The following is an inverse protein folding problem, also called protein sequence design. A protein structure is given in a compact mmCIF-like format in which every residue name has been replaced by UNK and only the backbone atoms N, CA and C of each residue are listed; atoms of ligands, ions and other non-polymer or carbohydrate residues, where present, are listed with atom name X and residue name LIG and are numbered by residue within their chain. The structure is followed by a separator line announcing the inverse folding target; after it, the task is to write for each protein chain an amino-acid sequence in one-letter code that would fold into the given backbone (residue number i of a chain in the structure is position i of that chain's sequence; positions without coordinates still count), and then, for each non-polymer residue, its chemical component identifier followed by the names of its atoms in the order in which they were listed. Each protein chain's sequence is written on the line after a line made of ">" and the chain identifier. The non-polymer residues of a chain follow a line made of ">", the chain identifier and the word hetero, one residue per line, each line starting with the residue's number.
data_IF_180472581453
#
_entry.id   IF_180472581453
#
_cell.length_a   1.000
_cell.length_b   1.000
_cell.length_c   1.000
_cell.angle_alpha   90.00
_cell.angle_beta   90.00
_cell.angle_gamma   90.00
#
_symmetry.space_group_name_H-M   'P 1'
#
loop_
_entity.id
_entity.type
_entity.pdbx_description
1 polymer ?
#
# COMPACT_ATOMS: atom_id res chain seq x y z
N UNK A 1 17.51 -2.44 -19.33
CA UNK A 1 17.01 -0.93 -19.49
C UNK A 1 17.94 -0.54 -21.40
N UNK A 2 19.31 -0.39 -21.22
CA UNK A 2 19.79 0.20 -22.68
C UNK A 2 18.69 -0.79 -23.93
N UNK A 3 19.17 -2.05 -24.18
CA UNK A 3 18.60 -2.85 -25.23
C UNK A 3 17.16 -3.08 -25.64
N UNK A 4 16.19 -2.87 -24.38
CA UNK A 4 14.86 -2.95 -24.56
C UNK A 4 14.39 -1.25 -25.33
N UNK A 5 14.71 -0.37 -24.86
CA UNK A 5 14.63 0.93 -24.94
C UNK A 5 15.23 1.26 -26.57
N UNK A 6 16.22 0.67 -26.85
CA UNK A 6 16.69 0.94 -28.09
C UNK A 6 15.96 0.58 -28.68
N UNK A 7 15.94 -1.07 -29.08
CA UNK A 7 14.83 -2.16 -29.77
C UNK A 7 13.66 -1.36 -29.51
N UNK A 8 12.68 -0.77 -29.07
CA UNK A 8 11.25 -0.40 -29.33
C UNK A 8 11.29 1.59 -29.75
N UNK A 9 12.24 1.78 -29.18
CA UNK A 9 12.97 3.19 -29.90
C UNK A 9 13.04 3.20 -31.20
N UNK A 10 13.86 2.32 -32.05
CA UNK A 10 13.79 1.84 -33.26
C UNK A 10 13.02 1.58 -34.07
N UNK A 11 11.93 0.68 -33.24
CA UNK A 11 10.75 0.55 -33.95
C UNK A 11 9.87 1.77 -34.41
N UNK A 12 9.62 2.48 -33.36
CA UNK A 12 9.02 4.19 -33.53
C UNK A 12 9.92 4.67 -34.37
N UNK A 13 10.87 4.81 -34.15
CA UNK A 13 11.13 6.10 -35.52
C UNK A 13 11.41 4.75 -36.95
N UNK A 14 11.25 4.02 -37.19
CA UNK A 14 11.23 3.43 -38.45
C UNK A 14 10.23 3.51 -39.62
N UNK A 15 8.42 4.38 -39.02
CA UNK A 15 7.70 4.16 -39.41
C UNK A 15 6.80 5.55 -39.68
N UNK A 16 7.19 6.46 -40.46
CA UNK A 16 6.62 8.16 -40.20
C UNK A 16 5.34 8.53 -39.71
N UNK A 17 4.40 7.06 -39.98
CA UNK A 17 2.71 7.35 -39.50
C UNK A 17 2.36 6.80 -38.61
N UNK A 18 2.94 6.13 -37.49
CA UNK A 18 2.96 5.75 -36.00
C UNK A 18 2.02 5.98 -35.03
N UNK A 19 1.86 7.48 -34.97
CA UNK A 19 0.99 7.64 -34.04
C UNK A 19 -0.09 8.30 -34.71
N UNK A 20 -1.34 7.87 -33.97
CA UNK A 20 -2.41 8.08 -34.66
C UNK A 20 -3.36 9.09 -33.64
N UNK A 21 -2.70 9.56 -32.63
CA UNK A 21 -3.30 10.69 -31.59
C UNK A 21 -2.17 11.73 -30.89
N UNK A 22 -2.69 12.53 -30.54
CA UNK A 22 -2.11 13.60 -30.12
C UNK A 22 -1.15 13.10 -28.91
N UNK A 23 0.20 13.50 -28.50
CA UNK A 23 0.71 13.24 -27.05
C UNK A 23 -0.41 14.08 -26.01
N UNK A 24 -1.10 13.13 -25.06
CA UNK A 24 -1.45 14.16 -24.15
C UNK A 24 -0.25 14.05 -22.77
N UNK A 25 -0.58 15.46 -22.56
CA UNK A 25 0.32 16.33 -21.61
C UNK A 25 -0.98 16.76 -20.33
N UNK A 26 -0.25 16.53 -19.03
CA UNK A 26 -1.16 17.20 -17.71
C UNK A 26 0.10 17.57 -16.88
N UNK A 27 -0.16 18.60 -16.14
CA UNK A 27 0.92 18.89 -14.39
C UNK A 27 -0.02 19.22 -13.81
N UNK A 28 0.33 18.44 -12.63
CA UNK A 28 -0.48 19.00 -11.16
C UNK A 28 1.01 19.86 -10.48
N UNK A 29 0.48 20.92 -9.70
CA UNK A 29 1.45 21.10 -8.35
C UNK A 29 0.22 20.70 -7.03
N UNK A 30 0.73 20.27 -6.17
CA UNK A 30 0.10 20.12 -5.26
C UNK A 30 1.01 20.68 -3.70
N UNK A 31 -0.06 21.12 -3.22
CA UNK A 31 0.91 21.75 -1.85
C UNK A 31 0.00 20.93 -0.90
N UNK A 32 0.75 20.72 0.42
CA UNK A 32 0.32 20.41 1.49
C UNK A 32 0.87 20.50 2.99
N UNK A 33 0.22 20.13 3.81
CA UNK A 33 0.54 20.32 4.89
C UNK A 33 0.26 19.02 5.98
N UNK A 34 0.89 18.19 6.88
CA UNK A 34 0.61 17.44 7.77
C UNK A 34 0.90 17.52 9.10
N UNK A 35 0.19 17.43 10.35
CA UNK A 35 -0.04 17.48 11.85
C UNK A 35 0.12 16.04 12.09
N UNK A 36 1.26 15.62 13.23
CA UNK A 36 1.11 14.20 13.27
C UNK A 36 1.35 14.60 15.36
N UNK A 37 -0.27 13.71 15.36
CA UNK A 37 0.19 13.69 17.35
C UNK A 37 1.19 12.29 17.41
N UNK A 38 2.20 12.81 17.75
CA UNK A 38 3.28 11.68 17.77
C UNK A 38 3.32 11.00 19.00
N UNK A 39 2.97 9.58 19.48
CA UNK A 39 2.74 9.33 20.90
C UNK A 39 4.69 8.96 21.40
N UNK A 40 5.07 9.82 21.84
CA UNK A 40 6.59 9.62 22.44
C UNK A 40 6.58 8.18 23.30
N UNK A 41 5.02 7.64 24.52
CA UNK A 41 5.29 7.26 24.98
C UNK A 41 5.29 5.45 24.79
N UNK A 42 4.96 5.19 22.95
CA UNK A 42 5.58 3.66 22.78
C UNK A 42 6.76 2.90 22.43
N UNK A 43 6.11 1.89 23.33
CA UNK A 43 7.28 1.03 23.44
C UNK A 43 8.11 0.53 21.82
N UNK A 44 7.02 0.50 20.92
CA UNK A 44 8.08 0.69 19.37
C UNK A 44 8.70 1.53 19.30
N UNK A 45 8.42 2.66 19.44
CA UNK A 45 9.19 3.99 18.79
C UNK A 45 9.48 4.85 20.27
N UNK A 46 10.15 4.53 20.92
CA UNK A 46 10.31 5.18 22.31
C UNK A 46 10.63 6.31 22.13
N UNK A 47 10.41 7.72 22.09
CA UNK A 47 10.44 9.11 22.42
C UNK A 47 10.97 9.52 21.24
N UNK A 48 10.01 8.41 19.98
CA UNK A 48 10.51 9.21 18.59
C UNK A 48 11.47 8.97 18.28
N UNK A 49 12.82 7.84 18.82
CA UNK A 49 14.03 7.22 18.37
C UNK A 49 14.22 7.00 17.49
N UNK A 50 13.10 6.12 16.66
CA UNK A 50 13.54 5.38 16.00
C UNK A 50 13.33 5.33 14.69
N UNK A 51 11.88 5.64 14.56
CA UNK A 51 11.00 5.86 13.48
C UNK A 51 10.74 7.57 13.03
N UNK A 52 11.29 8.13 13.86
CA UNK A 52 11.69 9.95 13.70
C UNK A 52 10.75 10.44 12.67
N UNK A 53 9.38 10.05 13.34
CA UNK A 53 8.07 11.01 13.20
C UNK A 53 8.14 11.94 13.12
N UNK A 54 7.74 12.97 11.52
CA UNK A 54 7.76 14.58 12.34
C UNK A 54 6.59 14.60 12.96
N UNK A 55 6.24 16.19 14.18
CA UNK A 55 5.43 16.53 14.23
C UNK A 55 4.63 17.35 13.34
N UNK A 56 5.04 17.99 12.48
CA UNK A 56 4.60 18.85 11.34
C UNK A 56 5.42 18.64 10.04
N UNK A 57 5.11 18.30 8.84
CA UNK A 57 5.61 18.72 7.92
C UNK A 57 4.68 19.41 6.80
N UNK A 58 5.36 20.22 6.03
CA UNK A 58 4.96 20.57 4.61
C UNK A 58 5.53 20.30 3.23
N UNK A 59 5.11 20.34 2.25
CA UNK A 59 5.60 20.06 1.37
C UNK A 59 4.87 20.77 0.07
N UNK A 60 5.50 20.21 -1.36
CA UNK A 60 5.29 20.79 -2.62
C UNK A 60 5.68 19.62 -3.63
N UNK A 61 4.84 19.74 -4.72
CA UNK A 61 5.22 17.85 -5.72
C UNK A 61 4.39 18.42 -6.80
N UNK A 62 5.44 19.04 -7.93
CA UNK A 62 5.07 18.85 -9.27
C UNK A 62 5.24 17.72 -9.87
N UNK A 63 3.73 17.00 -10.67
CA UNK A 63 3.43 16.36 -11.36
C UNK A 63 3.17 16.25 -12.81
N UNK A 64 4.30 15.61 -13.33
CA UNK A 64 4.17 15.65 -14.96
C UNK A 64 3.43 14.87 -15.35
N UNK A 65 3.02 14.79 -16.04
CA UNK A 65 2.44 13.43 -17.08
C UNK A 65 2.07 13.73 -18.56
N UNK A 66 2.91 12.61 -19.50
CA UNK A 66 3.19 12.57 -20.63
C UNK A 66 2.62 11.06 -21.13
N UNK A 67 1.81 11.08 -22.11
CA UNK A 67 1.09 9.82 -22.83
C UNK A 67 1.10 9.47 -24.10
N UNK A 68 1.65 8.83 -24.86
CA UNK A 68 1.41 8.93 -26.59
C UNK A 68 0.86 7.89 -26.47
N UNK A 69 -0.06 7.37 -27.65
CA UNK A 69 -0.79 5.85 -27.86
C UNK A 69 -0.90 6.29 -29.50
N UNK A 70 -0.45 5.02 -30.27
CA UNK A 70 -0.96 4.73 -31.66
C UNK A 70 -1.67 3.58 -31.44
N UNK A 71 -1.67 2.47 -33.07
CA UNK A 71 -1.61 2.01 -32.95
C UNK A 71 -1.30 0.66 -32.44
N UNK A 72 0.37 0.71 -32.78
CA UNK A 72 0.93 -0.33 -32.17
C UNK A 72 1.19 -0.56 -30.76
N UNK A 73 0.73 0.56 -30.20
CA UNK A 73 1.54 0.59 -28.39
C UNK A 73 1.04 2.00 -27.52
N UNK A 74 1.82 2.18 -26.45
CA UNK A 74 1.80 3.12 -25.61
C UNK A 74 2.95 3.26 -24.73
N UNK A 75 3.14 4.59 -24.88
CA UNK A 75 4.58 4.96 -24.11
C UNK A 75 4.05 6.37 -23.31
N UNK A 76 4.29 5.87 -22.04
CA UNK A 76 4.17 6.87 -20.75
C UNK A 76 4.91 7.20 -19.96
N UNK A 77 5.07 8.18 -19.77
CA UNK A 77 6.26 8.88 -18.34
C UNK A 77 5.66 9.73 -17.23
N UNK A 78 5.79 9.84 -16.43
CA UNK A 78 5.29 10.59 -14.77
C UNK A 78 6.64 10.98 -14.26
N UNK A 79 7.01 12.02 -14.08
CA UNK A 79 8.24 12.41 -13.49
C UNK A 79 7.56 13.30 -12.23
N UNK A 80 8.38 13.64 -11.34
CA UNK A 80 8.07 14.23 -10.59
C UNK A 80 8.96 15.16 -9.74
N UNK A 81 8.59 16.35 -9.15
CA UNK A 81 10.10 16.95 -8.17
C UNK A 81 8.87 17.48 -7.06
N UNK A 82 9.30 16.85 -6.03
CA UNK A 82 8.90 16.96 -4.48
C UNK A 82 9.91 17.67 -3.26
N UNK A 83 9.32 18.35 -2.75
CA UNK A 83 10.23 19.13 -1.73
C UNK A 83 9.21 18.80 -0.33
N UNK A 84 10.06 18.62 0.67
CA UNK A 84 9.91 18.89 1.87
C UNK A 84 10.49 19.18 2.94
N UNK A 85 9.64 19.68 4.11
CA UNK A 85 9.70 20.22 5.22
C UNK A 85 9.62 19.74 6.66
N UNK A 86 10.22 18.65 7.36
CA UNK A 86 9.67 18.04 8.53
C UNK A 86 10.40 18.30 9.79
N UNK A 87 9.56 18.71 10.94
CA UNK A 87 9.83 19.79 11.80
C UNK A 87 9.46 18.61 13.21
N UNK A 88 10.49 18.62 13.82
CA UNK A 88 9.81 17.99 15.66
C UNK A 88 10.04 16.01 15.35
N UNK A 89 11.32 16.11 14.33
CA UNK A 89 11.37 14.28 14.39
C UNK A 89 11.47 13.75 15.48
N UNK A 90 12.68 14.18 16.28
CA UNK A 90 12.72 13.48 18.01
C UNK A 90 13.17 14.59 18.56
N UNK A 91 13.54 14.11 20.09
CA UNK A 91 14.21 14.68 20.83
C UNK A 91 15.79 15.33 20.61
N UNK A 92 16.13 14.75 19.31
CA UNK A 92 17.92 14.32 19.08
C UNK A 92 17.75 15.40 18.01
N UNK A 93 17.06 15.58 17.16
CA UNK A 93 17.13 15.87 15.61
C UNK A 93 16.42 17.28 15.39
N UNK A 94 17.27 17.97 14.57
CA UNK A 94 16.94 19.76 14.11
C UNK A 94 16.15 19.43 12.71
N UNK A 95 14.92 20.61 12.43
CA UNK A 95 14.36 20.25 11.01
C UNK A 95 14.81 19.24 10.17
N UNK A 96 13.86 18.94 9.04
CA UNK A 96 14.90 18.17 8.30
C UNK A 96 14.07 18.68 6.41
N UNK A 97 15.19 18.86 5.72
CA UNK A 97 14.75 19.08 4.59
C UNK A 97 15.05 18.72 3.45
N UNK A 98 14.03 17.79 2.62
CA UNK A 98 14.55 17.24 1.41
C UNK A 98 13.90 17.22 0.22
N UNK A 99 14.49 17.18 -0.82
CA UNK A 99 14.29 17.60 -2.38
C UNK A 99 14.84 16.01 -3.54
N UNK A 100 13.74 15.62 -3.96
CA UNK A 100 13.77 14.72 -4.66
C UNK A 100 13.13 14.87 -5.65
N UNK A 101 13.90 14.72 -6.97
CA UNK A 101 13.58 14.02 -8.20
C UNK A 101 13.06 12.61 -8.87
N UNK A 102 11.96 12.19 -8.80
CA UNK A 102 12.20 11.01 -9.24
C UNK A 102 11.36 10.39 -10.50
N UNK A 103 10.99 9.10 -10.99
CA UNK A 103 9.83 8.77 -11.75
C UNK A 103 9.13 7.80 -10.76
N UNK A 104 7.97 8.45 -10.98
CA UNK A 104 6.46 8.15 -10.22
C UNK A 104 6.36 6.54 -11.33
N UNK A 105 5.63 7.09 -12.16
CA UNK A 105 5.39 5.70 -13.47
C UNK A 105 5.79 6.24 -14.91
N UNK A 106 6.19 4.97 -15.20
CA UNK A 106 6.06 4.64 -16.49
C UNK A 106 5.87 3.88 -17.53
N UNK A 107 5.45 3.57 -18.64
CA UNK A 107 4.77 2.51 -19.15
C UNK A 107 5.18 2.65 -20.55
N UNK A 108 5.90 1.17 -21.21
CA UNK A 108 6.20 0.95 -22.16
C UNK A 108 5.39 -0.43 -22.79
N UNK A 109 4.32 -0.07 -24.06
CA UNK A 109 3.62 -1.23 -23.76
C UNK A 109 3.50 -1.25 -25.82
N UNK A 110 3.78 -2.72 -26.08
CA UNK A 110 4.05 -3.05 -27.48
C UNK A 110 2.62 -3.85 -27.88
N UNK A 111 2.00 -3.46 -28.64
CA UNK A 111 0.68 -4.54 -29.27
C UNK A 111 0.71 -4.72 -30.26
N UNK A 112 0.55 -6.66 -29.81
CA UNK A 112 1.00 -7.43 -31.36
C UNK A 112 -0.73 -8.44 -31.55
N UNK A 113 -1.46 -8.25 -32.75
CA UNK A 113 -2.80 -8.70 -32.55
C UNK A 113 -3.62 -8.83 -31.56
N UNK A 114 -3.43 -10.08 -30.46
CA UNK A 114 -3.81 -10.56 -29.45
C UNK A 114 -3.42 -10.56 -28.67
N UNK A 115 -2.35 -9.74 -28.25
CA UNK A 115 -1.05 -9.89 -27.29
C UNK A 115 -1.00 -8.45 -26.51
N UNK A 116 -0.43 -7.76 -25.67
CA UNK A 116 0.33 -6.90 -25.58
C UNK A 116 1.47 -7.17 -24.69
N UNK A 117 2.49 -6.64 -24.75
CA UNK A 117 3.57 -7.16 -24.42
C UNK A 117 3.75 -5.40 -23.51
N UNK A 118 4.47 -5.80 -22.23
CA UNK A 118 5.18 -4.37 -21.38
C UNK A 118 5.77 -4.51 -20.51
N UNK A 119 6.80 -3.64 -20.39
CA UNK A 119 7.38 -3.32 -19.31
C UNK A 119 7.01 -1.55 -18.15
N UNK A 120 6.83 -1.56 -16.98
CA UNK A 120 5.99 -1.06 -16.96
C UNK A 120 6.64 -0.10 -15.20
N UNK A 121 6.56 1.07 -14.74
CA UNK A 121 6.53 1.37 -13.48
C UNK A 121 5.20 1.51 -12.81
N UNK A 122 4.01 0.72 -11.88
CA UNK A 122 3.01 1.53 -12.03
C UNK A 122 2.48 0.78 -10.50
N UNK A 123 1.16 0.98 -10.40
CA UNK A 123 0.78 0.56 -9.32
C UNK A 123 -0.36 -0.12 -9.68
N UNK A 124 0.18 -1.72 -9.54
CA UNK A 124 -0.43 -2.67 -9.87
C UNK A 124 -1.37 -3.23 -9.01
N UNK A 125 -2.72 -2.61 -9.15
CA UNK A 125 -4.08 -3.36 -8.62
C UNK A 125 -4.98 -3.76 -9.18
N UNK A 126 -5.10 -5.01 -8.61
CA UNK A 126 -6.61 -5.76 -9.02
C UNK A 126 -7.50 -6.36 -8.11
N UNK A 127 -8.51 -7.04 -8.56
CA UNK A 127 -9.61 -7.63 -7.50
C UNK A 127 -10.68 -6.39 -7.40
N UNK A 128 -11.98 -6.60 -6.72
CA UNK A 128 -13.10 -5.60 -6.28
C UNK A 128 -12.65 -5.38 -5.34
N UNK A 129 -11.77 -5.81 -4.59
CA UNK A 129 -12.08 -5.06 -2.91
C UNK A 129 -10.86 -4.01 -2.63
N UNK A 130 -11.99 -2.98 -1.82
CA UNK A 130 -12.02 -1.47 -1.50
C UNK A 130 -10.16 -1.44 -0.19
N UNK A 131 -10.15 -2.50 0.76
CA UNK A 131 -9.44 -2.56 1.38
C UNK A 131 -8.06 -3.13 1.45
N UNK A 132 -8.28 -4.23 1.31
CA UNK A 132 -6.82 -5.18 0.53
C UNK A 132 -7.11 -6.10 -0.80
N UNK A 133 -6.41 -6.68 -1.41
CA UNK A 133 -6.67 -7.57 -2.51
C UNK A 133 -5.39 -9.18 -1.78
N UNK A 134 -6.35 -9.53 -1.05
CA UNK A 134 -5.33 -10.91 -1.36
C UNK A 134 -4.72 -11.91 -1.97
N UNK A 135 -4.96 -11.65 -2.94
CA UNK A 135 -4.75 -12.66 -4.44
C UNK A 135 -3.95 -11.73 -4.88
N UNK A 136 -3.39 -10.98 -4.82
CA UNK A 136 -3.04 -9.65 -5.25
C UNK A 136 -1.32 -9.94 -4.56
N UNK A 137 -0.17 -10.81 -5.71
CA UNK A 137 0.75 -11.18 -4.79
C UNK A 137 1.52 -9.79 -4.81
N UNK A 138 1.39 -8.93 -5.68
CA UNK A 138 1.96 -7.54 -5.34
C UNK A 138 1.67 -6.71 -4.32
N UNK A 139 0.89 -6.34 -4.48
CA UNK A 139 -0.11 -4.97 -3.53
C UNK A 139 -0.87 -5.85 -2.78
N UNK A 140 -1.01 -6.10 -1.70
CA UNK A 140 -2.17 -6.75 -0.82
C UNK A 140 -3.06 -5.82 -0.01
N UNK A 141 -2.25 -4.42 0.52
CA UNK A 141 -3.23 -3.24 0.86
C UNK A 141 -3.37 -2.53 -0.55
N UNK A 142 -4.90 -2.13 -0.71
CA UNK A 142 -5.38 -0.98 -2.11
C UNK A 142 -5.59 0.07 -1.60
N UNK A 143 -5.76 0.55 -0.49
CA UNK A 143 -6.18 1.53 -0.11
C UNK A 143 -5.17 2.55 0.53
N UNK A 144 -5.18 4.07 -0.54
CA UNK A 144 -4.32 5.05 -0.18
C UNK A 144 -5.31 6.13 0.63
N UNK A 145 -4.92 6.25 1.93
CA UNK A 145 -6.25 7.31 2.69
C UNK A 145 -5.77 8.44 2.54
N UNK A 146 -4.73 9.45 2.27
CA UNK A 146 -4.14 10.69 1.84
C UNK A 146 -4.54 10.47 0.12
N UNK A 147 -5.14 11.19 -0.19
CA UNK A 147 -5.14 11.54 -1.89
C UNK A 147 -4.35 12.01 -2.16
N UNK A 148 -3.19 13.18 -1.62
CA UNK A 148 -2.11 13.79 -2.01
C UNK A 148 -1.33 13.20 -2.03
N UNK A 149 -0.87 11.70 -1.08
CA UNK A 149 -0.04 10.82 -0.89
C UNK A 149 0.26 10.08 -2.49
N UNK A 150 0.77 9.84 -3.13
CA UNK A 150 0.61 8.69 -3.96
C UNK A 150 1.84 7.65 -3.33
N UNK A 151 1.11 6.33 -3.82
CA UNK A 151 1.49 5.22 -3.37
C UNK A 151 2.92 4.73 -4.19
N UNK A 152 4.06 4.15 -3.68
CA UNK A 152 5.06 3.64 -4.15
C UNK A 152 4.61 2.52 -5.52
N UNK A 153 5.19 2.40 -6.43
CA UNK A 153 5.15 2.43 -7.43
C UNK A 153 6.06 0.82 -7.18
N UNK A 154 5.66 -0.06 -7.86
CA UNK A 154 6.64 -1.43 -8.73
C UNK A 154 7.16 -0.93 -9.65
N UNK A 155 8.44 -1.80 -10.17
CA UNK A 155 8.46 -2.15 -11.80
C UNK A 155 8.24 -3.35 -12.34
N UNK A 156 7.33 -3.81 -13.28
CA UNK A 156 7.11 -4.94 -14.08
C UNK A 156 7.44 -4.94 -15.51
N UNK A 157 7.70 -6.35 -15.33
CA UNK A 157 7.91 -6.93 -16.93
C UNK A 157 6.74 -8.11 -17.46
N UNK A 158 5.67 -7.80 -18.32
CA UNK A 158 4.70 -8.87 -18.40
C UNK A 158 4.13 -9.00 -20.18
N UNK A 159 3.19 -9.91 -20.42
CA UNK A 159 2.71 -10.09 -21.25
C UNK A 159 1.08 -10.35 -20.93
N UNK A 160 -0.18 -9.74 -21.69
CA UNK A 160 -1.17 -9.89 -21.50
C UNK A 160 -1.97 -10.63 -23.12
N UNK A 161 -2.69 -11.33 -22.94
CA UNK A 161 -3.12 -12.45 -24.21
C UNK A 161 -4.87 -12.06 -23.78
N UNK A 162 -5.35 -11.36 -24.77
CA UNK A 162 -6.78 -10.98 -25.19
C UNK A 162 -7.25 -11.97 -25.74
N UNK A 163 -7.89 -13.17 -25.09
CA UNK A 163 -8.26 -14.46 -26.19
C UNK A 163 -9.47 -14.29 -26.67
N UNK A 164 -10.35 -13.29 -26.26
CA UNK A 164 -11.79 -12.44 -26.96
C UNK A 164 -12.13 -11.35 -25.74
N UNK A 165 -13.43 -10.74 -26.24
CA UNK A 165 -13.98 -9.53 -25.62
C UNK A 165 -13.86 -10.13 -24.08
N UNK A 166 -14.21 -11.37 -23.24
CA UNK A 166 -14.52 -11.90 -21.90
C UNK A 166 -13.30 -12.13 -21.66
N UNK A 167 -12.22 -12.35 -21.88
CA UNK A 167 -11.28 -13.53 -21.55
C UNK A 167 -9.90 -13.46 -21.57
N UNK A 168 -9.09 -12.78 -20.74
CA UNK A 168 -7.95 -12.37 -20.58
C UNK A 168 -6.88 -13.68 -19.45
N UNK A 169 -5.98 -13.39 -20.43
CA UNK A 169 -4.30 -14.27 -19.46
C UNK A 169 -3.33 -13.44 -19.82
N UNK A 170 -2.70 -12.86 -18.28
CA UNK A 170 -1.69 -12.08 -18.00
C UNK A 170 -0.42 -13.21 -17.46
N UNK A 171 0.79 -13.01 -18.20
CA UNK A 171 1.99 -13.12 -17.09
C UNK A 171 2.70 -11.98 -17.02
N UNK A 172 2.94 -11.61 -15.57
CA UNK A 172 3.16 -10.88 -15.30
C UNK A 172 4.55 -11.45 -13.96
N UNK A 173 5.87 -10.27 -14.20
CA UNK A 173 6.86 -10.35 -12.84
C UNK A 173 7.38 -9.08 -12.20
N UNK A 174 7.33 -8.70 -11.14
CA UNK A 174 7.78 -7.93 -10.67
C UNK A 174 9.67 -7.71 -10.90
N UNK A 175 9.89 -6.93 -11.02
CA UNK A 175 11.54 -7.07 -11.54
C UNK A 175 12.16 -5.79 -10.76
N UNK A 176 11.98 -4.70 -9.92
CA UNK A 176 12.30 -4.12 -9.78
C UNK A 176 11.37 -4.00 -8.27
N UNK A 177 12.01 -3.60 -7.26
CA UNK A 177 11.12 -2.95 -6.23
C UNK A 177 10.90 -1.31 -6.28
N UNK A 178 11.28 -0.88 -7.03
CA UNK A 178 10.93 0.59 -8.10
C UNK A 178 10.71 1.49 -6.61
N UNK A 179 9.67 2.23 -5.96
CA UNK A 179 9.66 3.07 -4.69
C UNK A 179 9.40 2.32 -3.74
N UNK A 180 8.77 1.00 -3.71
CA UNK A 180 8.30 0.79 -2.49
C UNK A 180 9.53 -0.12 -1.88
N UNK A 181 10.24 0.41 -1.47
CA UNK A 181 11.83 -0.03 -0.48
C UNK A 181 11.56 -0.64 0.48
N UNK A 182 11.24 -2.13 0.82
CA UNK A 182 11.38 -1.94 2.34
C UNK A 182 13.00 -1.61 2.95
N UNK A 183 12.82 -1.50 3.72
CA UNK A 183 14.62 -1.33 4.24
C UNK A 183 15.01 -2.69 4.86
N UNK A 184 14.78 -3.11 5.01
CA UNK A 184 14.17 -4.44 6.06
C UNK A 184 14.77 -5.64 5.65
N UNK A 185 13.83 -5.49 4.29
CA UNK A 185 13.62 -7.34 3.48
C UNK A 185 14.51 -6.97 1.78
N UNK A 186 15.48 -8.17 1.91
CA UNK A 186 16.14 -7.78 0.35
C UNK A 186 14.38 -8.09 -1.09
N UNK A 187 14.92 -6.89 -2.14
CA UNK A 187 14.07 -7.58 -2.89
C UNK A 187 13.83 -8.54 -3.44
N UNK A 188 12.83 -9.50 -3.70
CA UNK A 188 12.39 -10.97 -4.34
C UNK A 188 11.72 -10.65 -5.30
N UNK A 189 11.67 -10.94 -6.88
CA UNK A 189 11.15 -11.27 -7.74
C UNK A 189 9.94 -12.14 -7.62
N UNK A 190 8.89 -12.02 -8.03
CA UNK A 190 7.64 -12.40 -7.57
C UNK A 190 7.02 -12.65 -9.62
N UNK A 191 6.54 -13.52 -9.70
CA UNK A 191 5.61 -13.85 -11.10
C UNK A 191 4.30 -14.67 -10.76
N UNK A 192 3.34 -13.95 -11.56
CA UNK A 192 2.31 -14.26 -11.69
C UNK A 192 1.07 -14.56 -12.77
N UNK A 193 1.11 -15.64 -12.91
CA UNK A 193 0.14 -15.70 -13.87
C UNK A 193 -1.50 -15.66 -13.19
N UNK A 194 -2.07 -14.99 -13.94
CA UNK A 194 -3.61 -14.25 -13.64
C UNK A 194 -4.56 -14.55 -14.96
N UNK A 195 -5.89 -14.90 -15.03
CA UNK A 195 -6.91 -15.22 -15.96
C UNK A 195 -7.79 -14.60 -15.11
N UNK A 196 -8.68 -13.87 -16.46
CA UNK A 196 -9.95 -12.96 -15.99
C UNK A 196 -11.30 -13.80 -17.03
N UNK A 197 -12.02 -13.38 -16.61
CA UNK A 197 -13.50 -13.99 -17.45
C UNK A 197 -14.53 -12.67 -16.76
N UNK A 198 -15.30 -12.27 -18.14
CA UNK A 198 -16.30 -10.97 -17.79
C UNK A 198 -17.27 -11.38 -18.22
N UNK A 199 -18.39 -11.58 -17.46
CA UNK A 199 -19.57 -11.82 -17.80
C UNK A 199 -20.58 -10.49 -17.51
N UNK A 200 -22.19 -10.95 -18.26
CA UNK A 200 -22.53 -9.55 -18.42
C UNK A 200 -22.82 -8.89 -17.02
N UNK A 201 -23.14 -9.55 -15.73
CA UNK A 201 -23.33 -8.92 -14.40
C UNK A 201 -22.17 -9.38 -13.25
N UNK A 202 -21.40 -9.81 -13.47
CA UNK A 202 -20.17 -10.53 -13.36
C UNK A 202 -18.81 -10.55 -13.47
N UNK A 203 -17.25 -10.41 -12.90
CA UNK A 203 -16.26 -10.73 -13.13
C UNK A 203 -15.50 -11.78 -12.25
N UNK A 204 -14.90 -12.37 -12.69
CA UNK A 204 -13.87 -13.47 -11.87
C UNK A 204 -12.47 -13.73 -12.05
N UNK A 205 -11.72 -13.74 -11.37
CA UNK A 205 -10.29 -13.83 -11.84
C UNK A 205 -9.45 -14.92 -10.96
N UNK A 206 -8.76 -15.72 -11.47
CA UNK A 206 -7.97 -16.62 -10.86
C UNK A 206 -6.40 -16.22 -11.17
N UNK A 207 -5.36 -16.24 -9.95
CA UNK A 207 -4.48 -15.73 -9.78
C UNK A 207 -3.02 -17.60 -9.68
N UNK A 208 -2.18 -17.68 -9.91
CA UNK A 208 -0.74 -18.45 -9.61
C UNK A 208 0.16 -17.60 -9.20
N UNK A 209 0.70 -17.43 -8.41
CA UNK A 209 2.26 -16.56 -8.17
C UNK A 209 3.28 -17.71 -7.48
N UNK A 210 4.27 -17.36 -7.79
CA UNK A 210 5.90 -17.71 -7.37
C UNK A 210 6.78 -16.47 -6.96
N UNK A 211 7.58 -16.93 -5.64
CA UNK A 211 8.38 -15.98 -5.45
C UNK A 211 9.50 -17.11 -4.76
N UNK A 212 10.75 -16.99 -4.94
CA UNK A 212 11.54 -17.64 -4.29
C UNK A 212 11.24 -17.87 -2.62
N UNK A 213 10.71 -19.39 -2.02
CA UNK A 213 10.57 -19.91 -1.27
C UNK A 213 9.23 -19.54 -0.54
N UNK A 214 8.39 -18.63 -1.81
CA UNK A 214 6.48 -18.81 -1.61
C UNK A 214 5.81 -18.98 -3.19
N UNK A 215 5.20 -20.11 -2.79
CA UNK A 215 3.84 -20.05 -3.77
C UNK A 215 2.38 -19.65 -3.38
N UNK A 216 1.79 -18.92 -4.14
CA UNK A 216 0.18 -18.41 -3.81
C UNK A 216 -0.94 -19.12 -4.81
N UNK A 217 -2.24 -18.92 -4.43
CA UNK A 217 -2.97 -18.96 -5.55
C UNK A 217 -4.31 -18.07 -4.77
N UNK A 218 -4.48 -17.49 -5.71
CA UNK A 218 -5.74 -16.78 -5.59
C UNK A 218 -7.32 -16.27 -6.12
N UNK A 219 -8.19 -16.21 -5.85
CA UNK A 219 -9.05 -15.81 -6.71
C UNK A 219 -10.08 -14.78 -6.69
N UNK A 220 -10.59 -13.72 -7.27
CA UNK A 220 -11.25 -12.79 -6.45
C UNK A 220 -12.46 -12.75 -8.00
N UNK A 221 -13.82 -12.66 -7.03
CA UNK A 221 -15.35 -12.03 -8.11
C UNK A 221 -15.50 -11.11 -7.62
N UNK A 222 -16.48 -10.26 -8.55
CA UNK A 222 -17.79 -9.28 -8.17
C UNK A 222 -19.01 -9.92 -8.70
N UNK A 223 -19.87 -9.78 -8.28
CA UNK A 223 -21.13 -9.76 -8.86
C UNK A 223 -21.80 -8.61 -8.66
N UNK A 224 -22.86 -7.87 -9.80
CA UNK A 224 -23.44 -6.59 -9.77
C UNK A 224 -24.92 -7.50 -9.26
N UNK A 225 -25.39 -7.74 -8.20
CA UNK A 225 -26.73 -8.32 -7.87
C UNK A 225 -28.26 -7.38 -8.70
N UNK A 226 -28.16 -6.20 -8.45
CA UNK A 226 -28.93 -5.19 -9.26
C UNK A 226 -28.26 -3.61 -9.26
N UNK A 227 -28.94 -2.75 -9.91
CA UNK A 227 -28.62 -1.39 -9.99
C UNK A 227 -27.58 -1.18 -8.77
N UNK A 228 -28.49 -1.13 -7.47
CA UNK A 228 -27.64 -0.61 -6.51
C UNK A 228 -26.75 -1.44 -5.58
N UNK A 229 -26.90 -2.92 -5.43
CA UNK A 229 -25.93 -3.45 -4.99
C UNK A 229 -24.65 -4.54 -5.83
N UNK A 230 -23.84 -3.98 -5.07
CA UNK A 230 -22.47 -5.24 -5.84
C UNK A 230 -22.33 -6.20 -4.85
N UNK A 231 -21.72 -7.34 -4.71
CA UNK A 231 -20.96 -8.27 -3.69
C UNK A 231 -20.29 -8.98 -4.09
N UNK A 232 -18.89 -8.83 -3.58
CA UNK A 232 -17.40 -9.55 -4.06
C UNK A 232 -16.86 -10.11 -2.89
N UNK A 233 -16.09 -11.06 -3.36
CA UNK A 233 -14.56 -11.72 -2.89
C UNK A 233 -13.47 -11.60 -2.96
N UNK A 234 -12.44 -11.55 -2.41
CA UNK A 234 -10.72 -11.85 -2.74
C UNK A 234 -10.43 -12.65 -1.94
N UNK A 235 -9.56 -13.49 -1.90
CA UNK A 235 -9.04 -14.80 -1.51
C UNK A 235 -8.07 -15.24 -1.98
N UNK A 236 -6.71 -15.72 -0.77
CA UNK A 236 -5.36 -16.37 -1.32
C UNK A 236 -4.74 -17.49 -0.78
N UNK A 237 -4.24 -18.28 -0.74
CA UNK A 237 -3.56 -19.34 -0.12
C UNK A 237 -2.34 -19.17 -0.13
N UNK A 238 -1.08 -19.26 0.28
CA UNK A 238 0.08 -19.27 0.33
C UNK A 238 1.00 -20.26 1.39
N UNK A 239 2.10 -20.97 1.58
CA UNK A 239 3.30 -20.97 1.93
C UNK A 239 4.29 -19.95 2.99
N UNK A 240 4.48 -20.97 4.12
CA UNK A 240 5.63 -19.68 4.76
C UNK A 240 5.05 -18.19 5.29
N UNK A 241 5.65 -18.08 5.99
CA UNK A 241 5.22 -16.17 6.32
C UNK A 241 6.32 -15.51 6.87
N UNK A 242 6.21 -14.45 6.58
CA UNK A 242 6.98 -12.62 6.35
C UNK A 242 6.70 -12.13 7.68
N UNK A 243 6.30 -12.42 8.77
CA UNK A 243 6.24 -12.22 10.09
C UNK A 243 7.43 -12.75 10.52
N UNK A 244 7.51 -11.60 11.53
CA UNK A 244 8.88 -11.59 12.69
C UNK A 244 7.76 -11.85 14.42
N UNK A 245 8.46 -12.89 14.82
CA UNK A 245 7.74 -13.34 16.03
C UNK A 245 8.83 -13.03 17.25
N UNK A 246 8.47 -12.85 18.15
CA UNK A 246 9.13 -12.01 19.57
C UNK A 246 9.04 -13.60 19.91
N UNK A 247 10.26 -14.04 21.00
CA UNK A 247 10.43 -15.49 20.83
C UNK A 247 11.03 -15.14 22.44
N UNK A 248 10.86 -15.16 23.16
CA UNK A 248 10.76 -15.16 25.10
C UNK A 248 12.27 -15.76 25.91
N UNK A 249 12.97 -15.32 26.54
CA UNK A 249 14.11 -15.40 27.00
C UNK A 249 13.85 -17.25 27.68
N UNK A 250 14.89 -18.17 27.45
CA UNK A 250 14.25 -19.34 28.26
C UNK A 250 14.01 -20.73 27.49
N UNK A 251 13.88 -20.69 25.84
CA UNK A 251 13.01 -21.69 25.15
C UNK A 251 14.08 -22.70 25.04
N UNK A 252 15.20 -22.82 25.43
CA UNK A 252 16.47 -23.88 25.58
C UNK A 252 17.15 -24.02 26.88
N UNK A 253 17.60 -25.49 27.39
CA UNK A 253 18.19 -25.25 28.53
C UNK A 253 19.85 -24.91 28.29
N UNK A 254 20.29 -23.86 28.90
CA UNK A 254 21.41 -23.63 29.23
C UNK A 254 22.28 -22.94 28.67
N UNK A 255 21.89 -21.98 28.28
CA UNK A 255 22.13 -20.37 27.49
C UNK A 255 21.18 -19.20 28.53
N UNK A 256 22.01 -18.19 28.44
CA UNK A 256 21.71 -16.88 28.93
C UNK A 256 21.20 -16.55 27.74
N UNK A 257 19.74 -16.33 27.33
CA UNK A 257 19.02 -15.97 26.22
C UNK A 257 17.93 -14.88 26.19
N UNK A 258 18.77 -13.68 25.95
CA UNK A 258 17.70 -12.21 25.35
C UNK A 258 16.56 -12.80 24.55
N UNK A 259 15.55 -11.72 24.63
CA UNK A 259 14.56 -12.25 23.71
C UNK A 259 15.13 -12.14 22.04
N UNK A 260 14.47 -12.57 21.90
CA UNK A 260 14.75 -12.63 20.23
C UNK A 260 13.93 -12.72 18.90
N UNK A 261 14.29 -11.98 17.94
CA UNK A 261 12.91 -11.49 17.01
C UNK A 261 13.30 -13.13 15.67
N UNK A 262 12.43 -14.09 15.39
CA UNK A 262 12.62 -14.98 13.98
C UNK A 262 11.47 -15.08 13.27
N UNK A 263 11.36 -15.26 12.05
CA UNK A 263 10.46 -15.41 11.09
C UNK A 263 9.81 -16.94 11.89
N UNK A 264 8.66 -16.87 11.24
CA UNK A 264 8.24 -18.37 11.79
C UNK A 264 8.86 -19.03 10.59
N UNK A 265 9.72 -20.19 11.69
CA UNK A 265 10.42 -20.87 10.73
C UNK A 265 9.81 -21.42 9.87
N UNK A 266 10.84 -22.30 9.23
CA UNK A 266 9.93 -23.15 7.60
C UNK A 266 8.83 -23.73 7.56
N UNK A 267 8.17 -22.82 7.19
CA UNK A 267 6.79 -23.21 7.89
C UNK A 267 5.99 -23.61 6.19
N UNK A 268 5.87 -25.30 6.48
CA UNK A 268 4.93 -25.87 5.52
C UNK A 268 3.42 -25.60 5.16
N UNK A 269 2.74 -25.05 6.96
CA UNK A 269 1.57 -24.31 7.14
C UNK A 269 1.10 -24.11 5.98
N UNK A 270 0.04 -23.84 5.52
CA UNK A 270 -0.79 -23.10 4.46
C UNK A 270 -1.30 -21.73 5.45
N UNK A 271 -1.32 -20.73 4.85
CA UNK A 271 -2.31 -19.76 5.25
C UNK A 271 -3.09 -19.30 4.36
N UNK A 272 -3.73 -18.38 4.60
CA UNK A 272 -5.52 -18.02 3.89
C UNK A 272 -5.29 -16.53 4.39
N UNK A 273 -5.95 -15.89 3.15
CA UNK A 273 -6.08 -14.61 3.53
C UNK A 273 -7.29 -14.22 2.55
N UNK A 274 -8.58 -14.07 3.12
CA UNK A 274 -9.91 -14.05 1.98
C UNK A 274 -10.38 -12.82 3.07
N UNK A 275 -10.83 -12.14 1.77
CA UNK A 275 -12.20 -11.43 2.04
C UNK A 275 -13.52 -11.19 1.12
N UNK A 276 -14.10 -10.78 2.15
CA UNK A 276 -15.97 -10.75 1.32
C UNK A 276 -16.43 -8.97 1.46
N UNK A 277 -16.72 -8.65 0.69
CA UNK A 277 -17.45 -7.40 0.94
C UNK A 277 -18.84 -7.29 0.21
N UNK A 278 -19.29 -6.13 0.28
CA UNK A 278 -20.41 -5.46 -0.15
C UNK A 278 -20.71 -3.89 -0.59
N UNK A 279 -20.98 -3.48 -1.33
CA UNK A 279 -21.23 -2.38 -1.55
C UNK A 279 -23.56 -2.10 -2.22
N UNK A 280 -23.49 -0.70 -1.74
CA UNK A 280 -24.80 -0.18 -1.45
C UNK A 280 -24.78 1.11 -1.95
N UNK A 281 -25.52 1.34 -3.28
CA UNK A 281 -25.70 2.61 -3.18
C UNK A 281 -27.01 3.15 -3.21
N UNK A 282 -27.32 4.01 -2.66
CA UNK A 282 -28.33 5.09 -1.98
C UNK A 282 -28.92 6.17 -3.37
N UNK A 283 -30.09 6.17 -3.46
CA UNK A 283 -31.00 6.21 -4.60
C UNK A 283 -30.43 8.53 -4.89
N UNK A 284 -29.46 8.58 -3.28
CA UNK A 284 -28.84 9.90 -3.30
C UNK A 284 -27.60 9.85 -4.10
N UNK A 285 -26.91 9.12 -4.30
CA UNK A 285 -25.37 8.97 -4.72
C UNK A 285 -24.70 8.50 -3.79
N UNK A 286 -24.74 8.70 -2.43
CA UNK A 286 -24.20 7.88 -1.19
C UNK A 286 -24.01 6.86 -1.42
N UNK A 287 -22.33 5.98 -1.50
CA UNK A 287 -22.31 4.24 -1.25
C UNK A 287 -21.65 3.98 -0.16
N UNK A 288 -22.10 2.72 0.26
CA UNK A 288 -21.57 2.29 1.64
C UNK A 288 -20.83 1.09 1.44
N UNK A 289 -19.46 0.85 1.32
CA UNK A 289 -19.00 -0.73 1.20
C UNK A 289 -18.81 -1.12 2.74
N UNK A 290 -19.04 -2.27 2.86
CA UNK A 290 -18.99 -3.06 3.97
C UNK A 290 -18.08 -4.36 3.57
N UNK A 291 -16.79 -4.62 4.08
CA UNK A 291 -15.86 -5.65 3.71
C UNK A 291 -15.61 -6.22 5.21
N UNK A 292 -15.19 -7.71 5.27
CA UNK A 292 -15.04 -8.65 6.35
C UNK A 292 -13.53 -8.97 6.04
N UNK A 293 -12.47 -8.99 6.12
CA UNK A 293 -11.25 -10.03 6.19
C UNK A 293 -10.73 -10.73 6.91
N UNK A 294 -10.43 -12.00 6.44
CA UNK A 294 -9.43 -13.09 7.71
C UNK A 294 -8.25 -12.90 6.99
N UNK A 295 -7.24 -13.11 7.44
CA UNK A 295 -5.73 -13.54 7.26
C UNK A 295 -5.22 -14.13 8.76
N UNK A 296 -4.98 -15.31 8.53
CA UNK A 296 -4.33 -16.72 9.08
C UNK A 296 -2.83 -16.29 9.54
N UNK A 297 -2.20 -15.63 8.20
CA UNK A 297 -0.85 -15.80 8.21
C UNK A 297 -0.58 -14.37 9.65
N UNK A 298 -1.50 -13.42 9.79
CA UNK A 298 -2.00 -12.48 11.02
C UNK A 298 -1.74 -12.95 12.47
N UNK A 299 -1.00 -12.16 13.67
CA UNK A 299 -0.72 -12.65 15.05
C UNK A 299 -1.90 -13.11 15.63
N UNK A 300 -1.27 -14.13 16.50
CA UNK A 300 -2.65 -14.27 17.44
C UNK A 300 -2.72 -13.52 18.18
N UNK A 301 -3.37 -13.69 19.46
CA UNK A 301 -3.18 -13.18 20.35
C UNK A 301 -2.04 -12.91 21.49
N UNK A 302 -1.41 -14.08 21.59
CA UNK A 302 -0.52 -14.69 22.05
C UNK A 302 1.12 -14.27 21.55
N UNK A 303 1.46 -14.05 20.37
CA UNK A 303 2.26 -14.00 19.43
C UNK A 303 2.23 -12.09 19.84
N UNK A 304 1.23 -11.71 19.64
CA UNK A 304 1.13 -10.12 19.98
C UNK A 304 1.53 -9.94 21.51
N UNK A 305 0.74 -10.36 22.85
CA UNK A 305 1.21 -10.21 23.67
C UNK A 305 2.78 -10.21 23.90
N UNK A 306 3.22 -11.44 23.43
CA UNK A 306 4.70 -11.94 23.53
C UNK A 306 5.80 -10.56 22.55
N UNK A 307 4.89 -10.17 21.46
CA UNK A 307 5.75 -9.01 20.74
C UNK A 307 5.41 -7.47 21.36
N UNK A 308 4.25 -7.28 22.10
CA UNK A 308 4.33 -6.06 23.49
C UNK A 308 4.91 -6.01 24.50
N UNK A 309 5.31 -7.40 24.96
CA UNK A 309 6.24 -7.14 26.23
C UNK A 309 7.79 -7.65 25.32
N UNK A 310 8.34 -7.96 24.13
CA UNK A 310 9.32 -7.94 24.21
C UNK A 310 9.53 -6.33 23.57
N UNK A 311 8.88 -5.43 22.60
CA UNK A 311 8.60 -4.16 22.60
C UNK A 311 9.01 -3.37 24.10
N UNK A 312 8.50 -3.66 25.10
CA UNK A 312 8.62 -2.92 26.34
C UNK A 312 9.77 -3.32 26.98
N UNK A 313 10.22 -4.57 26.93
CA UNK A 313 11.59 -4.52 27.31
C UNK A 313 12.77 -4.09 26.51
N UNK A 314 12.75 -4.00 25.17
CA UNK A 314 13.89 -3.03 24.39
C UNK A 314 13.72 -1.82 24.53
N UNK A 315 12.44 -0.99 24.72
CA UNK A 315 12.10 0.10 25.04
C UNK A 315 12.73 0.24 26.40
N UNK A 316 12.42 -0.07 26.81
CA UNK A 316 13.31 0.34 28.22
C UNK A 316 14.77 -0.03 28.32
N UNK A 317 15.46 -0.52 28.03
CA UNK A 317 16.76 -0.99 27.20
C UNK A 317 17.26 0.24 26.60
N UNK A 318 16.79 1.24 25.97
CA UNK A 318 16.81 1.39 24.76
C UNK A 318 16.91 3.19 25.37
N UNK A 319 16.18 3.55 26.31
CA UNK A 319 15.57 4.72 27.19
C UNK A 319 16.98 4.66 28.43
N UNK A 320 17.16 3.37 29.13
CA UNK A 320 17.89 3.62 30.24
C UNK A 320 19.22 2.65 30.53
N UNK A 321 19.48 2.22 29.27
CA UNK A 321 20.30 1.18 29.26
C UNK A 321 21.88 1.75 29.01
N UNK A 322 23.03 1.83 30.31
CA UNK A 322 24.41 2.32 30.36
C UNK A 322 25.17 1.34 29.37
N UNK A 323 25.01 -0.07 28.83
CA UNK A 323 25.73 -0.36 27.98
C UNK A 323 25.53 0.26 26.71
N UNK A 324 26.32 0.62 25.85
CA UNK A 324 26.06 1.19 24.05
C UNK A 324 25.81 -0.32 23.61
N UNK A 325 26.48 -1.24 23.90
CA UNK A 325 26.41 -2.38 22.91
C UNK A 325 24.98 -2.57 23.12
N UNK A 326 24.46 -3.19 24.40
CA UNK A 326 23.31 -3.58 24.60
C UNK A 326 21.97 -2.40 23.91
N UNK A 327 22.01 -1.01 24.20
CA UNK A 327 21.46 0.00 23.99
C UNK A 327 21.84 0.06 22.23
N UNK A 328 22.46 -0.27 21.48
CA UNK A 328 22.57 -0.71 19.73
C UNK A 328 21.75 -1.82 19.67
N UNK A 329 22.02 -2.87 20.06
CA UNK A 329 21.35 -3.90 19.67
C UNK A 329 19.67 -4.33 19.94
N UNK A 330 19.40 -3.17 21.15
CA UNK A 330 17.78 -2.87 21.40
C UNK A 330 17.02 -2.09 20.37
N UNK A 331 18.52 -0.94 19.77
CA UNK A 331 17.68 -0.04 18.42
C UNK A 331 17.68 -1.05 17.19
N UNK A 332 18.17 -2.11 16.82
CA UNK A 332 18.32 -2.67 16.50
C UNK A 332 17.28 -3.38 15.92
N UNK A 333 16.54 -4.43 16.92
CA UNK A 333 15.85 -4.95 17.29
C UNK A 333 14.36 -4.06 17.33
N UNK A 334 14.56 -3.42 17.92
CA UNK A 334 13.24 -2.48 17.82
C UNK A 334 12.69 -1.82 16.57
N UNK A 335 13.83 -1.56 15.66
CA UNK A 335 14.17 -0.98 14.73
C UNK A 335 13.39 -1.72 13.68
N UNK A 336 13.84 -3.11 13.94
CA UNK A 336 12.89 -4.25 12.50
C UNK A 336 11.28 -4.75 12.76
N UNK A 337 10.80 -3.79 13.87
CA UNK A 337 9.32 -3.84 14.32
C UNK A 337 8.98 -2.48 13.64
N UNK A 338 9.56 -1.37 13.48
CA UNK A 338 9.09 -0.13 13.05
C UNK A 338 8.50 -0.20 11.56
N UNK A 339 7.66 -0.19 11.75
CA UNK A 339 6.69 -0.12 10.65
C UNK A 339 5.55 0.89 10.72
N UNK A 340 5.65 2.13 10.25
CA UNK A 340 4.69 2.96 10.79
C UNK A 340 3.30 2.81 10.36
N UNK A 341 3.40 2.82 9.36
CA UNK A 341 2.35 3.01 8.19
C UNK A 341 2.03 1.21 7.99
N UNK A 342 1.90 0.48 8.59
CA UNK A 342 1.04 -1.01 8.30
C UNK A 342 -0.58 -1.00 8.89
N UNK A 343 -0.75 -1.33 8.14
CA UNK A 343 -2.63 -1.13 8.47
C UNK A 343 -3.41 -2.17 9.68
N UNK A 344 -2.93 -3.21 9.27
CA UNK A 344 -3.67 -4.45 9.92
C UNK A 344 -2.71 -5.65 10.25
N UNK A 345 -2.76 -6.00 11.52
CA UNK A 345 -1.90 -6.98 12.23
C UNK A 345 -2.65 -7.82 12.71
N UNK A 346 -4.29 -7.54 13.15
CA UNK A 346 -4.88 -8.56 13.28
C UNK A 346 -5.48 -9.58 12.51
N UNK A 347 -6.19 -10.75 12.60
CA UNK A 347 -6.45 -11.58 12.05
C UNK A 347 -7.86 -11.11 11.24
N UNK A 348 -8.87 -10.88 12.10
CA UNK A 348 -10.02 -10.22 11.43
C UNK A 348 -10.40 -9.03 11.86
N UNK A 349 -10.63 -8.46 10.19
CA UNK A 349 -11.01 -6.97 10.44
C UNK A 349 -12.05 -6.57 9.79
N UNK A 350 -12.98 -5.75 9.79
CA UNK A 350 -14.31 -5.03 9.74
C UNK A 350 -13.75 -4.46 9.02
N UNK A 351 -13.76 -3.55 8.00
CA UNK A 351 -13.48 -2.38 7.22
C UNK A 351 -15.19 -1.92 6.87
N UNK A 352 -15.19 -0.78 6.82
CA UNK A 352 -16.64 0.68 6.13
C UNK A 352 -16.14 1.58 5.92
N UNK A 353 -16.59 1.78 4.82
CA UNK A 353 -16.45 3.03 4.08
C UNK A 353 -17.88 3.87 3.26
N UNK A 354 -18.20 5.16 4.07
CA UNK A 354 -18.90 5.70 3.19
C UNK A 354 -18.55 6.55 2.48
N UNK A 355 -18.78 6.86 0.98
CA UNK A 355 -18.69 7.44 0.09
C UNK A 355 -19.40 8.47 -0.55
N UNK A 356 -19.78 9.78 -0.33
CA UNK A 356 -20.52 10.93 -1.18
C UNK A 356 -19.93 11.75 -1.83
N UNK A 357 -19.81 11.72 -3.38
CA UNK A 357 -19.15 12.63 -4.30
C UNK A 357 -20.13 13.98 -4.08
N UNK A 358 -21.24 14.37 -3.66
CA UNK A 358 -22.22 15.40 -3.90
C UNK A 358 -22.74 15.52 -2.78
N UNK A 359 -22.00 15.65 -1.58
CA UNK A 359 -22.28 15.70 0.20
C UNK A 359 -23.15 17.52 0.12
N UNK A 360 -22.37 18.48 -1.06
CA UNK A 360 -22.81 19.49 -1.04
C UNK A 360 -22.56 20.13 -2.43
N UNK A 361 -22.82 21.34 -3.23
CA UNK A 361 -22.17 21.56 -4.41
C UNK A 361 -20.71 21.70 -4.38
N UNK A 362 -19.96 20.64 -5.70
CA UNK A 362 -18.31 20.65 -6.04
C UNK A 362 -17.86 20.61 -4.12
N UNK A 363 -18.47 19.12 -3.64
CA UNK A 363 -17.71 19.17 -2.08
C UNK A 363 -18.01 17.26 -1.98
N UNK A 364 -17.09 16.52 -1.80
CA UNK A 364 -16.95 15.25 -1.92
C UNK A 364 -16.83 14.90 -0.22
N UNK A 365 -17.25 13.83 0.55
CA UNK A 365 -17.10 13.33 1.74
C UNK A 365 -17.04 11.77 1.26
N UNK A 366 -15.85 11.23 2.24
CA UNK A 366 -15.09 9.97 2.39
C UNK A 366 -15.32 9.76 3.67
N UNK A 367 -15.78 8.70 4.36
CA UNK A 367 -15.48 8.19 5.64
C UNK A 367 -15.41 6.45 6.20
N UNK A 368 -13.88 6.32 6.66
CA UNK A 368 -13.26 5.32 6.55
C UNK A 368 -13.54 4.65 7.99
N UNK A 369 -13.94 3.25 8.05
CA UNK A 369 -13.75 2.84 9.60
C UNK A 369 -13.08 1.24 9.42
N UNK A 370 -11.94 1.04 10.00
CA UNK A 370 -11.47 -0.27 9.92
C UNK A 370 -11.72 -0.66 11.75
N UNK A 371 -11.88 -1.94 11.77
CA UNK A 371 -11.61 -2.42 13.49
C UNK A 371 -11.12 -3.78 13.35
N UNK A 372 -10.21 -4.19 14.01
CA UNK A 372 -9.71 -5.63 14.08
C UNK A 372 -10.56 -6.18 15.39
N UNK A 373 -11.31 -6.64 15.21
CA UNK A 373 -12.44 -7.60 15.71
C UNK A 373 -11.31 -8.30 17.30
N UNK A 374 -10.09 -9.15 17.17
CA UNK A 374 -9.78 -9.69 17.79
C UNK A 374 -8.76 -8.19 18.59
N UNK A 375 -7.88 -7.33 18.28
CA UNK A 375 -7.79 -6.70 18.96
C UNK A 375 -8.40 -5.87 19.68
N UNK A 376 -9.83 -5.11 19.65
CA UNK A 376 -10.34 -4.19 19.90
C UNK A 376 -9.84 -2.55 19.25
N UNK A 377 -8.89 -2.79 18.20
CA UNK A 377 -8.54 -1.30 17.94
C UNK A 377 -8.79 -1.36 16.14
N UNK A 378 -9.05 0.15 16.02
CA UNK A 378 -9.26 0.55 14.50
C UNK A 378 -8.72 1.95 14.11
N UNK A 379 -9.42 2.54 13.61
CA UNK A 379 -8.84 4.07 12.82
C UNK A 379 -10.08 4.51 12.16
N UNK A 380 -10.73 5.24 12.52
CA UNK A 380 -11.41 6.63 11.49
C UNK A 380 -10.89 7.32 10.91
N UNK A 381 -10.75 7.13 9.16
CA UNK A 381 -10.62 8.72 8.74
C UNK A 381 -11.54 8.92 7.96
N UNK A 382 -12.17 10.64 7.79
CA UNK A 382 -12.75 11.69 7.26
C UNK A 382 -12.21 12.11 6.16
N UNK A 383 -12.40 12.50 4.77
CA UNK A 383 -11.79 13.08 4.26
C UNK A 383 -12.46 13.97 3.35
N UNK A 384 -12.21 14.96 3.41
CA UNK A 384 -13.42 16.37 2.91
C UNK A 384 -12.66 16.83 1.80
N UNK A 385 -13.45 16.82 -0.05
CA UNK A 385 -12.54 17.22 -1.03
C UNK A 385 -13.80 18.49 -1.28
N UNK A 386 -13.32 19.34 -1.57
CA UNK A 386 -14.21 21.03 -2.34
C UNK A 386 -13.30 21.50 -3.46
N UNK A 387 -13.94 20.96 -4.53
CA UNK A 387 -13.37 22.05 -5.78
C UNK A 387 -13.92 23.27 -6.01
N UNK A 388 -12.89 24.09 -5.94
CA UNK A 388 -12.78 25.41 -6.12
C UNK A 388 -13.07 26.31 -7.24
N UNK A 389 -12.92 25.30 -8.46
CA UNK A 389 -13.42 25.66 -9.96
C UNK A 389 -12.87 24.18 -10.28
N UNK A 390 -12.59 23.73 -11.77
CA UNK A 390 -12.36 22.85 -12.68
C UNK A 390 -10.83 22.59 -12.82
N UNK A 391 -9.83 23.81 -12.20
CA UNK A 391 -8.61 23.51 -12.07
C UNK A 391 -7.65 23.32 -10.29
N UNK A 392 -8.50 23.61 -9.52
CA UNK A 392 -8.18 24.05 -8.20
C UNK A 392 -9.02 22.94 -7.33
N UNK A 393 -8.52 21.88 -6.80
CA UNK A 393 -9.44 21.13 -5.46
C UNK A 393 -8.44 21.44 -4.15
N UNK A 394 -8.95 21.68 -3.15
CA UNK A 394 -8.56 21.66 -2.08
C UNK A 394 -9.21 20.49 -1.15
N UNK A 395 -8.59 19.76 -0.48
CA UNK A 395 -9.08 18.73 0.55
C UNK A 395 -8.11 18.81 1.84
N UNK A 396 -9.21 18.12 3.02
CA UNK A 396 -8.90 17.78 4.37
C UNK A 396 -9.00 16.11 4.86
N UNK A 397 -7.89 15.58 5.46
CA UNK A 397 -8.17 14.36 5.81
C UNK A 397 -7.84 14.10 7.51
N UNK A 398 -8.42 13.63 8.00
CA UNK A 398 -7.96 13.64 9.63
C UNK A 398 -8.11 12.28 10.06
N UNK A 399 -7.36 11.62 10.31
CA UNK A 399 -7.43 10.46 10.74
C UNK A 399 -7.25 10.06 12.40
N UNK A 400 -7.77 8.96 12.68
CA UNK A 400 -7.96 9.01 14.38
C UNK A 400 -7.95 7.82 15.33
N UNK A 401 -6.85 7.36 14.90
CA UNK A 401 -6.54 5.64 15.63
C UNK A 401 -7.72 5.47 16.76
N UNK A 402 -8.58 4.35 17.16
CA UNK A 402 -8.77 4.12 18.48
C UNK A 402 -8.82 2.74 18.82
N UNK A 403 -9.07 2.54 20.33
CA UNK A 403 -8.94 1.27 20.98
C UNK A 403 -7.84 1.02 22.29
N UNK A 404 -6.92 0.27 22.31
CA UNK A 404 -5.53 -0.19 23.23
C UNK A 404 -4.23 0.30 22.49
N UNK A 405 -3.74 1.29 23.81
CA UNK A 405 -2.58 1.83 23.81
C UNK A 405 -1.52 1.07 22.49
N UNK A 406 -1.58 -0.32 23.15
CA UNK A 406 -0.69 -1.52 22.22
C UNK A 406 -1.41 -1.94 20.81
N UNK A 407 -2.30 -1.43 20.84
CA UNK A 407 -3.09 -1.59 19.13
C UNK A 407 -2.23 -1.36 18.28
N UNK A 408 -2.39 -2.01 16.90
CA UNK A 408 -1.91 -1.51 15.51
C UNK A 408 -2.27 -0.63 14.97
N UNK A 409 -3.21 0.13 15.07
CA UNK A 409 -3.71 1.41 14.58
C UNK A 409 -2.84 2.74 15.15
N UNK A 410 -2.64 2.47 16.69
CA UNK A 410 -2.41 3.56 17.33
C UNK A 410 -1.12 3.32 18.13
N UNK A 411 0.12 2.65 17.03
CA UNK A 411 1.08 2.32 17.84
C UNK A 411 1.93 3.42 17.79
N UNK A 412 1.93 4.29 16.91
CA UNK A 412 2.85 4.88 16.80
C UNK A 412 2.37 6.50 16.43
N UNK A 413 0.78 6.93 16.28
CA UNK A 413 0.00 8.10 16.40
C UNK A 413 -1.14 8.00 17.35
N UNK A 414 -1.13 9.37 17.80
CA UNK A 414 -2.60 9.60 18.55
C UNK A 414 -4.25 10.28 17.32
N UNK A 415 -3.07 10.83 16.42
CA UNK A 415 -4.43 11.40 15.34
C UNK A 415 -3.18 12.12 14.40
N UNK A 416 -3.87 12.08 12.67
CA UNK A 416 -2.96 12.61 11.97
C UNK A 416 -3.78 13.79 11.08
N UNK A 417 -3.42 15.13 11.01
CA UNK A 417 -4.67 16.08 10.14
C UNK A 417 -3.70 16.61 8.86
N UNK A 418 -4.32 16.05 7.87
CA UNK A 418 -3.72 16.47 6.68
C UNK A 418 -4.59 17.91 5.75
N UNK A 419 -4.23 18.58 5.58
CA UNK A 419 -4.31 19.76 4.48
C UNK A 419 -4.00 19.77 2.98
N UNK A 420 -4.42 20.18 2.20
CA UNK A 420 -3.88 20.25 0.74
C UNK A 420 -4.40 20.87 -0.49
N UNK A 421 -3.61 21.43 -1.54
CA UNK A 421 -4.65 21.43 -2.53
C UNK A 421 -3.67 21.10 -3.41
N UNK A 422 -4.31 20.67 -4.59
CA UNK A 422 -4.31 20.58 -5.78
C UNK A 422 -4.89 21.51 -6.85
N UNK A 423 -3.57 22.19 -7.87
CA UNK A 423 -4.36 22.70 -9.10
C UNK A 423 -3.28 22.20 -10.24
N UNK A 424 -4.21 21.79 -11.37
CA UNK A 424 -4.06 21.12 -12.67
C UNK A 424 -4.35 22.36 -13.46
N UNK A 425 -3.24 22.05 -15.11
CA UNK A 425 -3.20 22.50 -15.97
C UNK A 425 -2.85 21.73 -17.33
#
# INVERSE_FOLDING_TARGET
>A
MRVALVVLVSLAAGTGDVFARDPEFGADLVLFSSLYDVRGDSPYNPDNLLAGLPRMEHGAQARLRWRMEGEYGVLAVGPRVAFSKATGTSAASTDTRDTKAYLQNWLVEGRLGNFDVFYSRELMLWGPSQFASPSNPFFIETNGVNPFTELPSRDFAGVRWRINDRNTVALVRNTDEGRDREVLRPFKPETALRADHVGDNFAVGAVASHRAGRNGYGAYGQWTVNDAVLVYFDAATFRGSRRLLALAPGGEPGGAQDWQLATRGDDRKRHYDALVGGSYTFAGGGTVNLEYRRNTEAYTGAEREALDAFATVQAARLRNGSDPAAVGAAAGQLGALVQPYARTYGRDTLYAQYVDRSIAPSTSLVVQVSYGLNSHDGSTTVVVSHDLNDRIKLAANLTVPFGSRHGDTRRYLDSVLFFGMTASF
#
